data_IF_927655860780
#
_entry.id   IF_927655860780
#
_cell.length_a   1.000
_cell.length_b   1.000
_cell.length_c   1.000
_cell.angle_alpha   90.00
_cell.angle_beta   90.00
_cell.angle_gamma   90.00
#
_symmetry.space_group_name_H-M   'P 1'
#
loop_
_entity.id
_entity.type
_entity.pdbx_description
1 polymer ?
#
# COMPACT_ATOMS: atom_id res chain seq x y z
N UNK A 1 -19.84 23.84 35.36
CA UNK A 1 -17.96 24.29 36.06
C UNK A 1 -17.28 23.28 35.13
N UNK A 2 -17.18 22.18 35.53
CA UNK A 2 -16.13 21.22 34.92
C UNK A 2 -16.36 20.79 33.54
N UNK A 3 -17.40 20.82 32.67
CA UNK A 3 -17.91 20.61 31.65
C UNK A 3 -17.42 21.69 30.76
N UNK A 4 -17.67 23.03 31.24
CA UNK A 4 -17.81 24.61 30.61
C UNK A 4 -16.00 24.60 30.52
N UNK A 5 -15.17 24.24 31.69
CA UNK A 5 -13.63 24.18 31.67
C UNK A 5 -13.39 23.57 30.53
N UNK A 6 -14.00 22.46 30.31
CA UNK A 6 -13.34 21.19 29.26
C UNK A 6 -13.85 22.26 27.63
N UNK A 7 -15.22 22.78 27.75
CA UNK A 7 -15.75 23.08 26.47
C UNK A 7 -14.59 24.64 25.95
N UNK A 8 -13.91 25.44 27.43
CA UNK A 8 -13.16 26.37 27.04
C UNK A 8 -12.09 26.04 26.57
N UNK A 9 -11.19 24.98 27.16
CA UNK A 9 -10.35 24.52 26.95
C UNK A 9 -10.25 24.14 25.60
N UNK A 10 -11.22 23.02 24.80
CA UNK A 10 -11.25 22.56 23.51
C UNK A 10 -11.93 24.21 22.74
N UNK A 11 -12.53 25.24 23.41
CA UNK A 11 -12.81 26.07 22.49
C UNK A 11 -11.08 27.10 21.72
N UNK A 12 -10.38 26.95 23.65
CA UNK A 12 -8.58 27.76 23.16
C UNK A 12 -7.96 26.92 22.19
N UNK A 13 -8.23 25.67 22.36
CA UNK A 13 -7.70 24.66 21.63
C UNK A 13 -8.34 24.71 19.99
N UNK A 14 -9.04 25.40 20.06
CA UNK A 14 -9.75 25.23 18.47
C UNK A 14 -9.43 26.73 18.18
N UNK A 15 -9.19 27.36 18.74
CA UNK A 15 -8.66 29.76 18.50
C UNK A 15 -7.43 29.34 18.28
N UNK A 16 -6.51 28.09 18.46
CA UNK A 16 -5.26 28.19 17.69
C UNK A 16 -6.22 28.69 16.39
N UNK A 17 -6.25 29.24 15.76
CA UNK A 17 -6.44 28.96 13.98
C UNK A 17 -5.21 28.92 13.78
N UNK A 18 -4.80 27.56 12.60
CA UNK A 18 -3.72 27.33 12.10
C UNK A 18 -3.21 28.43 11.53
N UNK A 19 -2.77 29.11 11.75
CA UNK A 19 -2.42 30.18 10.80
C UNK A 19 -1.51 29.41 9.81
N UNK A 20 -2.02 30.05 8.80
CA UNK A 20 -1.38 29.20 7.20
C UNK A 20 -0.12 28.19 7.46
N UNK A 21 0.17 27.25 8.07
CA UNK A 21 1.54 26.69 8.43
C UNK A 21 2.33 26.33 7.23
N UNK A 22 2.85 27.15 6.50
CA UNK A 22 3.34 26.68 4.86
C UNK A 22 3.70 25.26 4.97
N UNK A 23 3.14 24.73 4.09
CA UNK A 23 3.33 23.73 4.59
C UNK A 23 4.86 22.88 3.25
N UNK A 24 4.67 23.36 2.08
CA UNK A 24 5.77 23.81 1.62
C UNK A 24 7.67 24.41 2.08
N UNK A 25 8.05 23.45 3.31
CA UNK A 25 9.38 24.56 4.06
C UNK A 25 10.58 23.35 3.92
N UNK A 26 11.27 23.55 4.17
CA UNK A 26 12.63 23.37 4.23
C UNK A 26 12.28 21.65 5.34
N UNK A 27 11.73 22.11 6.76
CA UNK A 27 11.69 21.13 7.62
C UNK A 27 10.61 20.31 7.82
N UNK A 28 9.53 20.63 6.22
CA UNK A 28 8.73 19.51 6.15
C UNK A 28 9.40 18.88 4.69
N UNK A 29 10.53 18.63 4.08
CA UNK A 29 10.83 18.11 3.07
C UNK A 29 11.11 16.41 3.18
N UNK A 30 11.37 16.25 4.38
CA UNK A 30 11.74 14.83 4.52
C UNK A 30 10.01 14.22 4.90
N UNK A 31 9.10 14.39 6.06
CA UNK A 31 7.83 14.16 6.04
C UNK A 31 7.22 14.34 4.50
N UNK A 32 7.03 14.92 3.48
CA UNK A 32 6.65 15.34 2.18
C UNK A 32 7.24 14.13 1.28
N UNK A 33 8.42 13.94 1.34
CA UNK A 33 9.39 12.62 0.58
C UNK A 33 8.78 11.29 0.99
N UNK A 34 8.52 11.19 2.17
CA UNK A 34 8.38 10.12 3.01
C UNK A 34 6.78 9.56 2.75
N UNK A 35 5.30 10.70 2.80
CA UNK A 35 4.52 10.35 2.50
C UNK A 35 4.26 9.85 0.93
N UNK A 36 4.99 10.93 -0.13
CA UNK A 36 4.82 10.44 -1.69
C UNK A 36 5.65 9.57 -1.97
N UNK A 37 6.26 8.72 -1.29
CA UNK A 37 7.42 7.67 -1.30
C UNK A 37 6.40 6.18 -0.86
N UNK A 38 6.11 5.96 -0.08
CA UNK A 38 5.15 5.48 0.79
C UNK A 38 3.97 5.09 -0.54
N UNK A 39 3.31 6.33 -0.41
CA UNK A 39 2.33 5.75 -1.60
C UNK A 39 2.36 5.79 -3.19
N UNK A 40 4.14 5.95 -3.74
CA UNK A 40 4.25 5.82 -4.62
C UNK A 40 4.41 3.85 -5.01
N UNK A 41 5.32 3.63 -3.86
CA UNK A 41 5.40 2.07 -3.69
C UNK A 41 4.84 1.46 -3.65
N UNK A 42 3.35 1.82 -2.68
CA UNK A 42 1.98 0.66 -2.50
C UNK A 42 1.24 1.16 -3.70
N UNK A 43 1.23 1.54 -4.71
CA UNK A 43 0.73 1.58 -6.20
C UNK A 43 1.57 0.61 -6.81
N UNK A 44 3.19 1.24 -7.20
CA UNK A 44 3.62 0.08 -7.73
C UNK A 44 4.24 -1.17 -7.04
N UNK A 45 3.38 -1.71 -6.58
CA UNK A 45 3.63 -2.89 -5.97
C UNK A 45 2.56 -3.94 -6.87
N UNK A 46 1.62 -3.24 -7.50
CA UNK A 46 0.60 -3.58 -8.67
C UNK A 46 -0.42 -3.83 -8.05
N UNK A 47 -0.46 -3.40 -6.51
CA UNK A 47 -1.87 -3.66 -5.87
C UNK A 47 -3.18 -3.75 -6.30
N UNK A 48 -3.48 -2.31 -6.77
CA UNK A 48 -4.73 -1.97 -7.82
C UNK A 48 -5.13 -2.68 -9.12
N UNK A 49 -3.88 -2.82 -9.68
CA UNK A 49 -3.76 -3.89 -11.15
C UNK A 49 -4.19 -5.10 -10.93
N UNK A 50 -3.93 -5.86 -9.71
CA UNK A 50 -3.98 -7.12 -9.27
C UNK A 50 -5.40 -7.08 -9.03
N UNK A 51 -5.91 -6.32 -7.41
CA UNK A 51 -6.93 -6.38 -7.13
C UNK A 51 -8.73 -6.17 -8.64
N UNK A 52 -8.48 -5.10 -9.11
CA UNK A 52 -9.53 -4.76 -10.56
C UNK A 52 -9.25 -5.90 -11.64
N UNK A 53 -8.32 -6.38 -11.75
CA UNK A 53 -7.93 -7.69 -12.88
C UNK A 53 -7.46 -8.69 -12.79
N UNK A 54 -8.00 -8.92 -11.24
CA UNK A 54 -7.95 -10.79 -11.03
C UNK A 54 -8.32 -11.63 -11.68
N UNK A 55 -9.54 -11.65 -12.11
CA UNK A 55 -10.36 -12.25 -13.24
C UNK A 55 -9.57 -12.62 -14.56
N UNK A 56 -9.52 -11.26 -14.90
CA UNK A 56 -8.27 -11.53 -16.27
C UNK A 56 -7.14 -12.14 -15.87
N UNK A 57 -6.70 -12.29 -14.72
CA UNK A 57 -4.58 -12.89 -14.11
C UNK A 57 -4.85 -14.27 -14.00
N UNK A 58 -6.16 -14.47 -13.58
CA UNK A 58 -6.64 -16.25 -13.11
C UNK A 58 -7.38 -16.67 -14.56
N UNK A 59 -7.56 -16.27 -16.07
CA UNK A 59 -7.95 -16.38 -16.99
C UNK A 59 -7.08 -16.64 -17.81
N UNK A 60 -5.66 -16.00 -17.46
CA UNK A 60 -4.37 -16.07 -18.51
C UNK A 60 -3.58 -17.15 -17.64
N UNK A 61 -4.28 -18.04 -16.47
CA UNK A 61 -3.62 -19.63 -16.18
C UNK A 61 -4.29 -20.89 -16.41
N UNK A 62 -5.47 -20.33 -17.34
CA UNK A 62 -6.14 -21.87 -18.20
C UNK A 62 -7.65 -21.42 -17.03
N UNK A 63 -7.84 -20.83 -15.94
CA UNK A 63 -8.97 -21.05 -15.56
C UNK A 63 -9.97 -20.53 -16.07
N UNK A 64 -11.43 -21.57 -16.17
CA UNK A 64 -12.87 -20.72 -16.84
C UNK A 64 -12.85 -19.55 -16.11
N UNK A 65 -13.87 -18.75 -16.81
CA UNK A 65 -14.45 -17.44 -15.97
C UNK A 65 -15.12 -17.96 -14.79
N UNK A 66 -15.90 -18.51 -14.52
CA UNK A 66 -16.34 -19.18 -13.11
C UNK A 66 -15.43 -19.24 -12.10
N UNK A 67 -14.62 -19.85 -12.40
CA UNK A 67 -13.70 -19.90 -11.47
C UNK A 67 -12.66 -19.12 -11.12
N UNK A 68 -12.71 -18.07 -12.36
CA UNK A 68 -11.60 -16.91 -11.88
C UNK A 68 -12.19 -15.75 -11.57
N UNK A 69 -14.13 -15.83 -11.28
CA UNK A 69 -14.61 -15.14 -10.40
C UNK A 69 -14.78 -15.45 -9.33
N UNK A 70 -15.12 -16.79 -8.44
CA UNK A 70 -14.50 -17.35 -7.79
C UNK A 70 -13.39 -16.98 -6.39
N UNK A 71 -12.62 -17.40 -7.57
CA UNK A 71 -10.88 -17.00 -6.63
C UNK A 71 -10.72 -15.42 -6.61
N UNK A 72 -11.08 -14.40 -7.69
CA UNK A 72 -11.68 -12.74 -6.91
C UNK A 72 -11.94 -12.83 -5.78
N UNK A 73 -13.12 -13.52 -5.65
CA UNK A 73 -14.20 -13.71 -4.45
C UNK A 73 -13.21 -13.26 -3.37
N UNK A 74 -12.41 -14.60 -3.40
CA UNK A 74 -10.93 -15.35 -2.39
C UNK A 74 -10.14 -14.15 -2.00
N UNK A 75 -9.97 -13.30 -3.09
CA UNK A 75 -8.70 -12.46 -2.78
C UNK A 75 -9.67 -11.39 -1.96
N UNK A 76 -11.24 -10.57 -2.19
CA UNK A 76 -11.65 -9.83 -1.51
C UNK A 76 -11.75 -10.38 0.31
N UNK A 77 -12.01 -11.49 0.77
CA UNK A 77 -11.80 -12.40 2.05
C UNK A 77 -10.21 -12.31 2.34
N UNK A 78 -9.20 -12.58 1.56
CA UNK A 78 -8.22 -12.43 1.83
C UNK A 78 -7.25 -11.27 2.73
N UNK A 79 -8.15 -10.23 1.54
CA UNK A 79 -7.81 -8.76 1.68
C UNK A 79 -8.14 -8.52 3.57
N UNK A 80 -9.85 -8.69 3.54
CA UNK A 80 -10.28 -8.59 4.81
C UNK A 80 -9.60 -9.20 5.85
N UNK A 81 -9.49 -10.45 6.05
CA UNK A 81 -8.53 -11.10 6.98
C UNK A 81 -7.88 -10.55 7.69
N UNK A 82 -6.49 -10.14 6.39
CA UNK A 82 -5.28 -10.34 6.63
C UNK A 82 -5.15 -8.23 7.26
N UNK A 83 -6.08 -8.05 6.53
CA UNK A 83 -6.47 -6.50 7.28
C UNK A 83 -6.83 -6.43 8.78
N UNK A 84 -7.26 -7.20 8.91
CA UNK A 84 -7.97 -7.15 10.43
C UNK A 84 -6.04 -7.93 11.28
N UNK A 85 -5.85 -8.61 10.72
CA UNK A 85 -4.29 -9.29 10.72
C UNK A 85 -2.93 -8.20 11.31
N UNK A 86 -3.13 -6.83 10.58
CA UNK A 86 -2.26 -6.23 9.92
C UNK A 86 -2.61 -4.69 11.56
N UNK A 87 -4.04 -4.64 11.33
CA UNK A 87 -4.46 -3.74 12.56
C UNK A 87 -4.08 -3.75 13.70
N UNK A 88 -3.89 -5.25 13.94
CA UNK A 88 -3.93 -6.07 15.54
C UNK A 88 -2.53 -5.68 15.23
N UNK A 89 -1.47 -6.23 14.72
CA UNK A 89 -0.18 -6.18 14.74
C UNK A 89 0.58 -4.57 14.67
N UNK A 90 0.09 -3.87 13.82
CA UNK A 90 0.44 -2.43 13.58
C UNK A 90 1.16 -1.87 15.20
N UNK A 91 -0.11 -1.78 16.10
CA UNK A 91 0.64 -0.77 17.28
C UNK A 91 1.45 -2.54 18.32
N UNK A 92 1.55 -3.53 17.93
CA UNK A 92 2.62 -4.36 18.38
C UNK A 92 3.77 -4.73 17.72
N UNK A 93 3.96 -4.45 16.49
CA UNK A 93 5.16 -4.84 16.09
C UNK A 93 5.93 -3.58 15.59
N UNK A 94 5.19 -2.51 15.49
CA UNK A 94 5.10 -0.95 14.86
C UNK A 94 5.30 -1.22 13.03
N UNK A 95 5.16 0.29 12.80
CA UNK A 95 5.16 0.71 10.86
C UNK A 95 5.98 0.18 9.88
N UNK A 96 7.08 0.34 10.94
CA UNK A 96 8.84 0.10 10.06
C UNK A 96 8.93 -1.43 9.91
N UNK A 97 8.56 -1.96 10.93
CA UNK A 97 8.39 -3.81 10.91
C UNK A 97 7.71 -4.19 10.33
N UNK A 98 6.44 -3.38 9.97
CA UNK A 98 5.08 -4.17 9.21
C UNK A 98 5.81 -4.14 7.55
N UNK A 99 6.19 -2.59 7.48
CA UNK A 99 6.66 -2.69 5.75
C UNK A 99 7.55 -3.36 5.44
N UNK A 100 8.56 -4.22 6.58
CA UNK A 100 9.36 -5.00 6.16
C UNK A 100 9.09 -6.07 5.70
N UNK A 101 8.01 -7.00 6.72
CA UNK A 101 7.20 -8.10 6.53
C UNK A 101 6.47 -8.29 5.53
N UNK A 102 5.93 -6.53 5.07
CA UNK A 102 5.13 -6.68 3.73
C UNK A 102 6.06 -6.74 2.65
N UNK A 103 7.09 -5.84 2.55
CA UNK A 103 8.22 -6.08 1.07
C UNK A 103 8.60 -7.01 0.68
N UNK A 104 9.16 -7.74 2.17
CA UNK A 104 9.69 -9.43 2.12
C UNK A 104 8.34 -10.75 1.24
N UNK A 105 6.97 -10.23 1.67
CA UNK A 105 6.08 -11.05 1.15
C UNK A 105 5.93 -10.73 0.26
N UNK A 106 5.58 -9.53 -0.75
CA UNK A 106 5.73 -9.20 -2.01
C UNK A 106 6.74 -9.57 -2.82
N UNK A 107 8.13 -9.50 -2.52
CA UNK A 107 9.31 -9.72 -3.33
C UNK A 107 9.26 -11.13 -3.39
N UNK A 108 8.99 -12.01 -2.44
CA UNK A 108 8.41 -13.82 -2.60
C UNK A 108 7.16 -14.09 -3.74
N UNK A 109 6.17 -13.51 -3.09
CA UNK A 109 4.96 -13.97 -4.24
C UNK A 109 4.95 -13.02 -5.15
N UNK A 110 5.62 -11.82 -5.43
CA UNK A 110 5.25 -11.75 -6.77
C UNK A 110 6.42 -11.93 -7.45
N UNK A 111 7.61 -12.29 -7.33
CA UNK A 111 8.79 -13.28 -8.18
C UNK A 111 8.77 -14.73 -8.11
N UNK A 112 7.81 -15.38 -7.60
CA UNK A 112 7.56 -16.41 -7.37
C UNK A 112 6.18 -16.81 -8.60
N UNK A 113 5.47 -15.56 -8.90
CA UNK A 113 4.35 -15.39 -9.93
C UNK A 113 5.09 -14.96 -11.24
N UNK A 114 5.84 -14.46 -11.16
CA UNK A 114 7.00 -14.23 -12.33
C UNK A 114 7.34 -15.24 -12.51
N UNK A 115 8.16 -16.01 -12.16
CA UNK A 115 8.84 -17.41 -12.45
C UNK A 115 7.56 -18.67 -13.15
N UNK A 116 6.37 -18.25 -12.09
CA UNK A 116 5.14 -18.99 -12.84
C UNK A 116 4.50 -18.94 -13.78
N UNK A 117 4.97 -17.61 -14.64
CA UNK A 117 4.41 -17.31 -15.68
C UNK A 117 5.52 -17.81 -16.68
N UNK A 118 7.14 -17.30 -16.69
CA UNK A 118 7.53 -17.69 -17.37
C UNK A 118 7.66 -19.19 -17.60
N UNK A 119 7.66 -19.71 -16.59
CA UNK A 119 7.86 -21.68 -16.50
C UNK A 119 6.28 -22.31 -16.70
N UNK A 120 5.57 -21.41 -17.44
CA UNK A 120 4.38 -21.81 -17.45
C UNK A 120 3.75 -23.04 -16.45
N UNK A 121 4.06 -22.78 -15.23
CA UNK A 121 3.83 -23.30 -14.40
C UNK A 121 2.53 -22.63 -13.56
N UNK A 122 1.16 -22.54 -14.21
CA UNK A 122 0.41 -21.93 -13.54
C UNK A 122 -0.58 -22.39 -12.73
N UNK A 123 -0.22 -23.40 -11.75
CA UNK A 123 -1.23 -24.09 -10.75
C UNK A 123 -0.73 -23.46 -9.68
N UNK A 124 0.07 -22.41 -9.59
CA UNK A 124 0.84 -21.70 -8.36
C UNK A 124 0.40 -20.66 -8.36
N UNK A 125 -0.42 -19.44 -9.43
CA UNK A 125 -0.58 -18.34 -9.65
C UNK A 125 -1.47 -17.85 -8.69
N UNK A 126 -2.40 -19.20 -8.40
CA UNK A 126 -3.07 -18.66 -7.62
C UNK A 126 -2.76 -18.32 -6.02
N UNK A 127 -2.37 -19.16 -5.69
CA UNK A 127 -1.46 -18.97 -4.48
C UNK A 127 -0.62 -18.09 -4.21
N UNK A 128 -0.08 -17.89 -5.03
CA UNK A 128 0.94 -16.17 -5.07
C UNK A 128 0.08 -15.14 -4.96
N UNK A 129 -0.89 -14.53 -5.95
CA UNK A 129 -1.70 -13.97 -5.71
C UNK A 129 -2.11 -13.41 -4.59
N UNK A 130 -3.20 -14.53 -3.80
CA UNK A 130 -3.44 -14.74 -2.23
C UNK A 130 -2.21 -14.17 -1.30
N UNK A 131 -0.58 -14.94 -1.44
CA UNK A 131 0.04 -14.10 -0.64
C UNK A 131 0.53 -13.40 -0.70
N UNK A 132 0.41 -12.63 -2.07
CA UNK A 132 0.55 -10.91 -2.44
C UNK A 132 -0.37 -10.17 -1.38
N UNK A 133 -1.46 -11.05 -1.76
CA UNK A 133 -2.69 -9.42 -1.27
C UNK A 133 -2.70 -9.58 0.58
N UNK A 134 -1.96 -10.96 0.90
CA UNK A 134 -2.03 -11.08 2.39
C UNK A 134 -0.82 -9.89 3.06
N UNK A 135 0.21 -9.90 2.42
CA UNK A 135 1.31 -9.19 2.28
C UNK A 135 1.06 -7.64 2.23
N UNK A 136 0.31 -7.45 1.23
CA UNK A 136 0.16 -5.69 1.13
C UNK A 136 -0.82 -5.38 2.37
N UNK A 137 -2.21 -6.45 2.70
CA UNK A 137 -2.93 -6.14 3.60
C UNK A 137 -2.29 -5.84 5.00
N UNK A 138 -1.58 -6.86 5.29
CA UNK A 138 -0.60 -6.61 6.73
C UNK A 138 0.63 -5.39 6.54
N UNK A 139 0.87 -5.46 5.71
CA UNK A 139 1.98 -4.05 5.59
C UNK A 139 1.62 -2.92 4.82
N UNK A 140 1.39 -2.48 3.86
CA UNK A 140 1.22 -1.38 2.94
C UNK A 140 -0.05 -1.23 3.44
N UNK A 141 -1.28 -1.96 2.92
CA UNK A 141 -2.22 -1.68 3.27
C UNK A 141 -2.73 -1.08 4.76
N UNK A 142 -2.49 -1.96 6.34
CA UNK A 142 -2.08 -1.49 7.34
C UNK A 142 -1.60 -0.05 7.86
N UNK A 143 -0.64 0.29 7.22
CA UNK A 143 0.47 0.88 7.50
C UNK A 143 0.25 2.19 6.88
N UNK A 144 0.05 2.32 5.59
CA UNK A 144 0.54 3.45 4.96
C UNK A 144 -0.36 4.61 4.88
N UNK A 145 -1.85 4.82 5.96
CA UNK A 145 -2.49 6.00 6.61
C UNK A 145 -1.82 6.34 7.77
N UNK A 146 -1.60 5.39 8.39
CA UNK A 146 -1.36 5.44 10.13
C UNK A 146 0.01 6.33 10.08
N UNK A 147 1.06 5.50 9.67
CA UNK A 147 2.07 6.45 8.96
C UNK A 147 2.23 7.92 8.59
N UNK A 148 1.45 8.18 7.42
CA UNK A 148 1.17 9.37 6.78
C UNK A 148 1.09 10.47 7.69
N UNK A 149 0.28 9.53 8.97
CA UNK A 149 -0.55 11.15 10.15
C UNK A 149 0.14 11.14 10.89
N UNK A 150 1.00 10.27 11.15
CA UNK A 150 2.00 9.87 12.31
C UNK A 150 3.57 11.21 12.10
N UNK A 151 3.89 11.16 11.17
CA UNK A 151 5.12 11.80 10.14
C UNK A 151 4.76 13.44 9.91
N UNK A 152 3.82 14.01 10.06
CA UNK A 152 3.07 15.11 10.13
C UNK A 152 3.20 16.12 11.56
N UNK A 153 3.63 17.20 11.78
CA UNK A 153 3.08 17.88 12.46
C UNK A 153 1.53 17.85 12.98
N UNK A 154 0.65 18.53 14.29
CA UNK A 154 -0.82 18.23 13.57
C UNK A 154 -0.86 19.54 13.15
N UNK A 155 -0.49 20.44 12.77
CA UNK A 155 -0.46 21.72 11.78
C UNK A 155 -0.82 21.58 10.91
N UNK A 156 0.21 20.30 10.56
CA UNK A 156 -0.06 19.99 8.61
C UNK A 156 -0.37 18.30 8.22
N UNK A 157 -0.87 18.10 9.76
CA UNK A 157 -1.31 16.54 9.55
C UNK A 157 -2.44 16.33 8.07
N UNK A 158 -3.34 17.62 7.78
CA UNK A 158 -4.28 16.72 7.06
C UNK A 158 -3.78 17.11 5.68
N UNK A 159 -2.72 18.07 5.18
CA UNK A 159 -2.37 18.63 4.20
C UNK A 159 -1.28 17.01 4.00
N UNK A 160 -0.39 16.98 4.98
CA UNK A 160 0.53 15.95 4.24
C UNK A 160 -0.67 14.00 3.92
N UNK A 161 -1.86 14.37 4.67
CA UNK A 161 -2.91 13.13 4.44
C UNK A 161 -3.30 13.57 2.91
N UNK A 162 -3.61 14.54 2.95
CA UNK A 162 -4.30 15.09 1.13
C UNK A 162 -3.25 15.17 0.34
N UNK A 163 -1.60 14.89 0.00
CA UNK A 163 -0.94 14.51 -0.27
C UNK A 163 -0.33 13.49 -0.80
N UNK A 164 -1.02 12.67 0.82
CA UNK A 164 -0.28 10.99 0.48
C UNK A 164 -1.77 9.93 -0.29
N UNK A 165 -2.97 10.87 -0.40
CA UNK A 165 -4.30 10.37 -0.47
C UNK A 165 -3.69 10.70 -2.00
N UNK A 166 -3.49 12.01 -2.59
CA UNK A 166 -3.56 12.56 -4.25
C UNK A 166 -2.37 11.33 -4.42
N UNK A 167 -1.10 11.55 -4.31
CA UNK A 167 0.19 10.58 -4.92
C UNK A 167 -0.77 9.20 -5.04
N UNK A 168 -1.31 9.06 -3.74
CA UNK A 168 -1.80 7.02 -3.65
C UNK A 168 -2.95 7.28 -5.17
N UNK A 169 -4.20 7.66 -5.04
CA UNK A 169 -4.98 7.68 -6.58
C UNK A 169 -4.37 8.33 -7.70
N UNK A 170 -3.80 8.93 -7.64
CA UNK A 170 -3.18 9.47 -9.62
C UNK A 170 -2.02 8.02 -9.62
N UNK A 171 -0.98 7.58 -8.59
CA UNK A 171 -0.59 6.17 -9.25
C UNK A 171 -1.49 5.18 -9.64
N UNK A 172 -2.58 5.08 -8.67
CA UNK A 172 -3.54 4.17 -8.70
C UNK A 172 -4.22 4.27 -10.22
N UNK A 173 -4.68 5.32 -10.31
CA UNK A 173 -5.34 5.61 -11.93
C UNK A 173 -4.15 5.41 -12.92
N UNK A 174 -3.36 5.83 -12.49
CA UNK A 174 -2.11 5.75 -13.95
C UNK A 174 -2.07 4.17 -14.05
N UNK A 175 -1.87 3.13 -13.04
CA UNK A 175 -1.35 2.04 -13.07
C UNK A 175 -2.76 1.45 -13.90
N UNK A 176 -3.90 1.48 -13.04
CA UNK A 176 -4.98 0.39 -13.68
C UNK A 176 -5.41 1.19 -14.81
N UNK A 177 -4.93 2.28 -15.50
CA UNK A 177 -5.34 2.75 -17.50
C UNK A 177 -4.36 1.88 -17.85
N UNK A 178 -2.92 2.08 -17.43
CA UNK A 178 -2.10 1.01 -17.96
C UNK A 178 -1.65 -0.52 -18.14
N UNK A 179 -2.21 -1.12 -17.20
CA UNK A 179 -2.40 -2.10 -16.97
C UNK A 179 -2.67 -3.16 -17.97
N UNK A 180 -4.08 -2.41 -18.77
CA UNK A 180 -4.75 -3.75 -19.96
C UNK A 180 -3.19 -3.66 -20.60
N UNK A 181 -2.79 -2.45 -21.44
CA UNK A 181 -2.19 -2.33 -22.54
C UNK A 181 -0.91 -3.16 -22.05
N UNK A 182 0.03 -2.92 -20.60
CA UNK A 182 1.06 -3.64 -20.47
C UNK A 182 0.90 -5.34 -20.56
N UNK A 183 0.01 -5.82 -20.05
CA UNK A 183 -0.28 -7.41 -20.44
C UNK A 183 -0.66 -7.93 -21.66
N UNK A 184 -1.32 -6.97 -22.77
CA UNK A 184 -1.71 -7.25 -23.83
C UNK A 184 -0.20 -7.02 -24.37
N UNK A 185 1.08 -6.08 -24.41
CA UNK A 185 1.93 -6.01 -24.82
C UNK A 185 3.31 -6.61 -25.09
N UNK A 186 3.67 -7.30 -22.87
CA UNK A 186 4.24 -8.12 -22.67
C UNK A 186 4.45 -8.97 -22.07
N UNK A 187 4.93 -10.27 -22.40
CA UNK A 187 4.20 -11.52 -20.95
C UNK A 187 3.89 -11.26 -20.03
N UNK A 188 3.48 -11.75 -19.14
CA UNK A 188 2.77 -11.55 -17.74
C UNK A 188 3.84 -11.36 -16.99
N UNK A 189 4.95 -12.17 -17.13
CA UNK A 189 5.93 -12.75 -16.65
C UNK A 189 7.19 -11.25 -15.98
N UNK A 190 7.02 -10.69 -17.22
CA UNK A 190 7.88 -9.36 -17.15
C UNK A 190 7.15 -8.37 -16.14
N UNK A 191 5.53 -8.14 -16.34
CA UNK A 191 5.36 -7.46 -15.47
C UNK A 191 4.66 -7.63 -14.32
N UNK A 192 4.99 -8.81 -13.56
CA UNK A 192 4.92 -9.50 -12.26
C UNK A 192 6.60 -9.12 -11.60
N UNK A 193 7.70 -9.55 -12.82
CA UNK A 193 9.24 -9.26 -12.17
C UNK A 193 9.04 -7.49 -12.26
N UNK A 194 8.62 -6.75 -13.06
CA UNK A 194 9.05 -5.34 -12.73
C UNK A 194 7.62 -4.76 -10.79
N UNK A 195 7.03 -5.48 -10.68
CA UNK A 195 6.41 -5.53 -9.72
C UNK A 195 7.20 -5.62 -8.56
N UNK A 196 7.98 -6.97 -8.66
CA UNK A 196 8.97 -7.27 -7.90
C UNK A 196 9.80 -6.90 -7.39
N UNK A 197 10.80 -6.08 -8.65
CA UNK A 197 11.76 -5.08 -8.65
C UNK A 197 11.22 -3.87 -7.75
N UNK A 198 10.15 -3.33 -8.03
CA UNK A 198 9.78 -2.22 -7.14
C UNK A 198 9.81 -2.18 -5.89
N UNK A 199 9.40 -3.35 -5.26
CA UNK A 199 9.05 -3.89 -4.00
C UNK A 199 10.44 -4.20 -3.52
N UNK A 200 11.56 -4.48 -4.32
CA UNK A 200 13.03 -4.52 -3.67
C UNK A 200 13.74 -3.34 -3.26
N UNK A 201 13.18 -1.93 -4.41
CA UNK A 201 13.92 -0.85 -4.17
C UNK A 201 12.87 -0.37 -3.01
N UNK A 202 11.49 -0.52 -2.61
CA UNK A 202 10.95 -0.02 -1.60
C UNK A 202 11.56 -0.62 -0.26
N UNK A 203 12.21 -2.37 -0.40
CA UNK A 203 12.54 -2.96 1.08
C UNK A 203 14.18 -1.74 1.26
N UNK A 204 14.64 -1.64 0.34
CA UNK A 204 15.90 -0.20 0.40
C UNK A 204 15.47 0.76 0.68
N UNK A 205 14.56 1.46 0.38
CA UNK A 205 13.76 2.75 0.29
C UNK A 205 13.64 2.82 2.39
N UNK A 206 12.44 1.94 2.33
CA UNK A 206 12.63 0.82 3.82
C UNK A 206 13.48 1.40 4.93
N UNK A 207 14.86 0.68 4.40
CA UNK A 207 15.72 0.31 4.79
C UNK A 207 16.55 2.02 5.53
N UNK A 208 16.27 2.77 4.58
CA UNK A 208 17.69 3.88 4.81
C UNK A 208 16.75 4.76 4.83
N UNK A 209 15.39 4.81 4.94
CA UNK A 209 14.87 6.21 5.04
C UNK A 209 13.81 6.42 5.69
N UNK A 210 12.98 5.08 6.11
CA UNK A 210 11.58 4.84 7.27
C UNK A 210 11.86 4.95 8.38
N UNK A 211 11.55 6.02 9.16
CA UNK A 211 11.53 5.52 10.46
C UNK A 211 10.39 4.85 11.32
N UNK A 212 10.85 4.69 12.41
CA UNK A 212 9.73 4.03 13.55
C UNK A 212 9.00 5.05 13.61
N UNK A 213 7.64 5.04 13.59
CA UNK A 213 6.79 5.83 14.52
C UNK A 213 5.91 5.36 15.67
N UNK A 214 6.13 4.46 15.50
CA UNK A 214 5.36 3.18 16.83
C UNK A 214 6.15 4.43 18.69
N UNK A 215 4.87 5.06 19.03
CA UNK A 215 5.48 6.10 20.33
C UNK A 215 5.41 5.05 21.63
#
# INVERSE_FOLDING_TARGET
EALEAKADEIAAASETTPGKSKFWTKRLKIPIALAFFIAFFNQLSGINAVLYFAPRIFEMTGLGEKAALLQSVGIGVTNLVFTFVGLWLIDRLGRRTLLYIGSFGYIASLGLCSWAFFTENFAIVPACIFAFIGAHAVGQGAVIWVFISEIFPNANRANGQALGSSAHWVFAALLTLIFPKLVSTFPAGYVFLFFCLMMVLQLVWVKLMVPETKG
#
